data_IF_949374773374
#
_entry.id   IF_949374773374
#
_cell.length_a   1.000
_cell.length_b   1.000
_cell.length_c   1.000
_cell.angle_alpha   90.00
_cell.angle_beta   90.00
_cell.angle_gamma   90.00
#
_symmetry.space_group_name_H-M   'P 1'
#
loop_
_entity.id
_entity.type
_entity.pdbx_description
1 polymer ?
#
# COMPACT_ATOMS: atom_id res chain seq x y z
N UNK A 1 -1.36 -14.60 -14.25
CA UNK A 1 -0.38 -13.22 -14.36
C UNK A 1 0.34 -14.12 -15.31
N UNK A 2 1.17 -12.87 -16.13
CA UNK A 2 2.23 -13.15 -17.86
C UNK A 2 3.64 -13.20 -16.59
N UNK A 3 4.45 -13.80 -17.55
CA UNK A 3 6.04 -13.96 -16.87
C UNK A 3 7.16 -12.88 -16.59
N UNK A 4 6.31 -11.32 -16.91
CA UNK A 4 7.13 -10.54 -16.81
C UNK A 4 6.51 -9.64 -15.16
N UNK A 5 5.01 -10.12 -14.80
CA UNK A 5 4.92 -9.67 -13.63
C UNK A 5 5.83 -10.29 -12.96
N UNK A 6 6.77 -11.09 -12.72
CA UNK A 6 7.74 -11.51 -11.28
C UNK A 6 9.02 -10.80 -11.52
N UNK A 7 9.22 -10.07 -12.74
CA UNK A 7 10.18 -8.79 -12.82
C UNK A 7 9.94 -7.69 -12.05
N UNK A 8 8.86 -7.50 -11.11
CA UNK A 8 8.69 -6.01 -10.73
C UNK A 8 9.67 -6.15 -9.62
N UNK A 9 10.54 -4.84 -9.51
CA UNK A 9 11.37 -4.65 -8.28
C UNK A 9 10.74 -2.98 -7.43
N UNK A 10 9.94 -3.28 -6.89
CA UNK A 10 9.71 -1.39 -6.54
C UNK A 10 10.86 -0.88 -5.37
N UNK A 11 11.67 -1.65 -5.35
CA UNK A 11 12.69 -0.54 -5.06
C UNK A 11 13.93 0.01 -5.44
N UNK A 12 13.40 -0.49 -6.61
CA UNK A 12 14.51 -0.35 -7.92
C UNK A 12 13.01 -0.07 -9.43
N UNK A 13 12.46 1.06 -9.57
CA UNK A 13 11.25 0.58 -10.47
C UNK A 13 12.29 1.02 -11.57
N UNK A 14 13.46 2.16 -11.90
CA UNK A 14 13.72 2.42 -13.18
C UNK A 14 14.53 1.03 -13.34
N UNK A 15 15.09 0.24 -12.91
CA UNK A 15 15.88 -1.18 -13.36
C UNK A 15 14.71 -2.10 -14.16
N UNK A 16 13.38 -1.52 -13.53
CA UNK A 16 12.10 -2.47 -13.38
C UNK A 16 11.85 -2.31 -15.09
N UNK A 17 12.00 -1.11 -15.28
CA UNK A 17 11.49 -0.40 -16.47
C UNK A 17 12.61 -0.87 -17.56
N UNK A 18 13.51 -0.84 -17.80
CA UNK A 18 14.70 -1.28 -18.29
C UNK A 18 14.65 -2.90 -18.74
N UNK A 19 14.38 -3.68 -17.62
CA UNK A 19 13.86 -4.86 -17.90
C UNK A 19 12.33 -5.19 -19.11
N UNK A 20 11.50 -4.62 -18.67
CA UNK A 20 10.33 -4.32 -19.39
C UNK A 20 10.50 -4.00 -20.74
N UNK A 21 11.83 -2.75 -20.87
CA UNK A 21 11.71 -2.63 -22.30
C UNK A 21 12.44 -3.45 -23.52
N UNK A 22 13.16 -3.98 -22.91
CA UNK A 22 14.22 -5.08 -22.97
C UNK A 22 12.99 -6.55 -23.81
N UNK A 23 12.18 -6.64 -22.84
CA UNK A 23 11.44 -7.66 -22.90
C UNK A 23 10.24 -7.37 -24.20
N UNK A 24 9.60 -6.43 -24.47
CA UNK A 24 9.09 -5.61 -25.09
C UNK A 24 9.96 -5.60 -26.95
N UNK A 25 11.40 -5.01 -27.15
CA UNK A 25 11.83 -5.48 -28.16
C UNK A 25 12.23 -7.08 -28.28
N UNK A 26 13.09 -7.92 -27.33
CA UNK A 26 12.82 -9.37 -27.40
C UNK A 26 11.73 -10.37 -27.41
N UNK A 27 11.01 -9.88 -27.18
CA UNK A 27 9.81 -10.57 -27.30
C UNK A 27 8.66 -9.84 -28.91
N UNK A 28 9.00 -9.82 -29.50
CA UNK A 28 9.18 -8.96 -31.15
C UNK A 28 7.64 -10.14 -31.53
N UNK A 29 7.71 -11.33 -31.80
CA UNK A 29 7.04 -12.40 -32.09
C UNK A 29 5.87 -12.52 -30.95
N UNK A 30 5.36 -12.30 -29.80
CA UNK A 30 4.85 -12.03 -28.80
C UNK A 30 3.71 -12.00 -28.91
N UNK A 31 2.52 -12.11 -28.85
CA UNK A 31 1.01 -11.86 -29.31
C UNK A 31 0.86 -10.61 -28.52
N UNK A 32 -0.34 -9.72 -29.84
CA UNK A 32 -0.46 -8.20 -29.76
C UNK A 32 -0.75 -7.91 -27.70
N UNK A 33 -1.86 -8.61 -27.53
CA UNK A 33 -2.36 -8.57 -25.71
C UNK A 33 -1.25 -8.64 -24.82
N UNK A 34 -0.53 -9.61 -25.01
CA UNK A 34 0.85 -9.96 -24.30
C UNK A 34 2.11 -8.41 -24.01
N UNK A 35 1.81 -7.90 -25.56
CA UNK A 35 2.81 -6.61 -25.75
C UNK A 35 2.38 -5.05 -25.09
N UNK A 36 0.65 -5.55 -25.06
CA UNK A 36 -0.47 -4.10 -24.90
C UNK A 36 -0.10 -4.24 -23.00
N UNK A 37 -0.47 -5.34 -22.31
CA UNK A 37 -0.22 -5.47 -20.86
C UNK A 37 1.35 -4.82 -20.57
N UNK A 38 2.25 -5.54 -21.25
CA UNK A 38 3.71 -5.21 -20.86
C UNK A 38 3.87 -3.45 -21.30
N UNK A 39 3.06 -2.96 -21.87
CA UNK A 39 3.07 -1.80 -22.19
C UNK A 39 2.22 -0.77 -21.09
N UNK A 40 1.42 -1.79 -20.45
CA UNK A 40 0.47 -0.70 -19.38
C UNK A 40 1.89 -1.21 -18.12
N UNK A 41 2.70 -2.37 -17.88
CA UNK A 41 3.40 -2.00 -17.10
C UNK A 41 4.70 -1.14 -16.97
N UNK A 42 5.32 -0.87 -18.04
CA UNK A 42 6.14 0.20 -18.59
C UNK A 42 5.56 1.58 -17.90
N UNK A 43 4.06 1.95 -17.97
CA UNK A 43 3.55 2.96 -17.82
C UNK A 43 3.24 3.00 -16.19
N UNK A 44 2.95 2.19 -15.41
CA UNK A 44 3.50 2.00 -14.24
C UNK A 44 4.72 2.43 -13.73
N UNK A 45 5.62 2.08 -14.35
CA UNK A 45 7.14 2.76 -13.91
C UNK A 45 7.19 4.33 -14.03
N UNK A 46 6.39 4.71 -15.13
CA UNK A 46 6.46 6.38 -15.29
C UNK A 46 5.94 6.42 -14.18
N UNK A 47 4.55 6.09 -14.22
CA UNK A 47 3.65 6.32 -13.19
C UNK A 47 4.03 6.71 -11.75
N UNK A 48 4.65 5.73 -10.97
CA UNK A 48 5.83 5.67 -9.83
C UNK A 48 6.46 6.28 -9.53
N UNK A 49 7.24 6.96 -10.36
CA UNK A 49 8.41 7.90 -11.21
C UNK A 49 7.89 9.52 -10.75
N UNK A 50 6.69 9.65 -10.99
CA UNK A 50 6.04 10.91 -11.22
C UNK A 50 6.22 11.30 -12.96
N UNK A 51 6.34 10.58 -13.68
CA UNK A 51 6.64 11.26 -15.19
C UNK A 51 5.13 10.64 -15.47
N UNK A 52 4.23 11.75 -15.60
CA UNK A 52 2.70 11.17 -15.46
C UNK A 52 2.05 11.65 -17.10
N UNK A 53 3.58 12.70 -17.53
CA UNK A 53 3.46 12.43 -19.27
C UNK A 53 3.24 11.59 -19.93
N UNK A 54 4.41 11.08 -19.66
CA UNK A 54 5.36 9.78 -20.50
C UNK A 54 4.24 8.33 -20.41
N UNK A 55 3.89 8.12 -18.74
CA UNK A 55 2.65 7.22 -18.48
C UNK A 55 1.41 7.41 -19.66
N UNK A 56 0.96 8.65 -19.22
CA UNK A 56 0.23 8.68 -20.50
C UNK A 56 0.19 8.65 -21.43
N UNK A 57 1.43 9.04 -22.53
CA UNK A 57 1.39 8.91 -23.72
C UNK A 57 1.68 7.36 -23.99
N UNK A 58 2.25 6.34 -23.15
CA UNK A 58 2.48 5.14 -23.21
C UNK A 58 0.99 4.59 -23.41
N UNK A 59 0.10 5.22 -22.50
CA UNK A 59 -1.02 4.35 -22.22
C UNK A 59 -2.31 5.04 -23.22
N UNK A 60 -2.08 6.09 -23.66
CA UNK A 60 -2.76 6.71 -25.37
C UNK A 60 -2.28 5.45 -26.73
N UNK A 61 -0.77 5.15 -26.41
CA UNK A 61 -0.69 4.57 -27.61
C UNK A 61 -0.96 2.52 -27.35
N UNK A 62 -1.56 2.05 -26.08
CA UNK A 62 -2.33 1.29 -25.92
C UNK A 62 -3.35 1.22 -26.29
N UNK A 63 -3.98 2.03 -25.89
CA UNK A 63 -5.68 2.61 -26.21
C UNK A 63 -5.95 2.53 -27.72
N UNK A 64 -5.17 3.28 -28.92
CA UNK A 64 -5.06 3.14 -30.09
C UNK A 64 -5.33 1.15 -30.45
N UNK A 65 -4.75 0.39 -29.92
CA UNK A 65 -4.89 -0.66 -30.76
C UNK A 65 -5.64 -1.85 -29.47
N UNK A 66 -5.91 -1.22 -28.52
CA UNK A 66 -7.08 -2.19 -27.55
C UNK A 66 -8.06 -3.09 -28.08
N UNK A 67 -8.81 -2.37 -28.89
CA UNK A 67 -10.09 -2.51 -29.88
C UNK A 67 -9.31 -4.10 -31.00
N UNK A 68 -7.81 -4.27 -31.38
CA UNK A 68 -7.92 -5.84 -31.49
C UNK A 68 -7.42 -6.69 -30.41
N UNK A 69 -7.74 -6.88 -29.61
CA UNK A 69 -7.56 -7.79 -28.44
C UNK A 69 -8.85 -7.48 -27.74
N UNK A 70 -8.88 -8.86 -26.65
CA UNK A 70 -9.61 -8.83 -25.81
C UNK A 70 -9.36 -9.21 -24.51
N UNK A 71 -10.03 -9.04 -23.54
CA UNK A 71 -9.52 -9.36 -22.23
C UNK A 71 -8.78 -8.82 -21.08
N UNK A 72 -7.88 -9.52 -21.01
CA UNK A 72 -6.68 -8.87 -19.38
C UNK A 72 -6.35 -7.71 -19.96
N UNK A 73 -5.99 -7.35 -20.72
CA UNK A 73 -5.05 -6.26 -21.60
C UNK A 73 -5.87 -4.78 -21.08
N UNK A 74 -7.22 -5.04 -21.26
CA UNK A 74 -8.36 -3.80 -20.91
C UNK A 74 -8.43 -3.28 -19.39
N UNK A 75 -8.73 -4.24 -18.90
CA UNK A 75 -8.39 -4.37 -17.26
C UNK A 75 -6.81 -4.14 -16.40
N UNK A 76 -5.97 -4.68 -17.30
CA UNK A 76 -4.69 -3.47 -17.13
C UNK A 76 -4.61 -1.98 -17.62
N UNK A 77 -5.36 -1.77 -18.82
CA UNK A 77 -5.47 -0.52 -19.03
C UNK A 77 -5.73 0.01 -18.21
N UNK A 78 -6.99 0.09 -17.77
CA UNK A 78 -7.64 0.94 -16.95
C UNK A 78 -7.47 0.54 -15.45
N UNK A 79 -6.84 -0.12 -15.03
CA UNK A 79 -6.17 -0.60 -13.85
C UNK A 79 -4.41 0.56 -13.81
N UNK A 80 -4.14 1.03 -14.92
CA UNK A 80 -2.76 1.84 -14.47
C UNK A 80 -3.14 3.05 -15.50
N UNK A 81 -4.28 3.27 -15.90
CA UNK A 81 -4.93 4.44 -16.57
C UNK A 81 -4.87 5.49 -15.39
N UNK A 82 -5.93 4.48 -14.43
CA UNK A 82 -6.26 5.37 -12.70
C UNK A 82 -6.14 5.39 -11.88
N UNK A 83 -5.03 4.05 -11.81
CA UNK A 83 -3.56 4.59 -10.93
C UNK A 83 -2.42 5.93 -11.30
N UNK A 84 -2.60 6.23 -12.50
CA UNK A 84 -1.37 7.23 -13.39
C UNK A 84 -2.77 8.67 -12.83
N UNK A 85 -3.95 8.89 -13.10
CA UNK A 85 -4.56 10.11 -12.58
C UNK A 85 -5.12 10.14 -11.18
N UNK A 86 -5.03 9.14 -10.50
CA UNK A 86 -4.39 8.91 -8.61
C UNK A 86 -3.53 9.73 -8.38
N UNK A 87 -2.23 9.19 -8.77
CA UNK A 87 -1.51 9.31 -8.34
C UNK A 87 -0.50 11.23 -8.99
N UNK A 88 -1.29 11.54 -10.05
CA UNK A 88 -1.39 13.18 -10.42
C UNK A 88 -2.51 13.90 -9.80
N UNK A 89 -3.39 13.18 -8.67
CA UNK A 89 -4.18 13.82 -7.77
C UNK A 89 -5.92 14.51 -8.66
N UNK A 90 -5.94 13.54 -10.13
CA UNK A 90 -7.04 13.47 -10.63
C UNK A 90 -7.89 12.33 -10.14
N UNK A 91 -8.65 12.36 -9.13
CA UNK A 91 -9.15 11.19 -8.18
C UNK A 91 -10.85 11.10 -8.97
N UNK A 92 -11.18 12.20 -9.69
CA UNK A 92 -12.42 11.89 -10.44
C UNK A 92 -12.26 10.69 -11.51
N UNK A 93 -11.35 11.22 -12.59
CA UNK A 93 -11.10 10.35 -13.37
C UNK A 93 -10.39 9.29 -12.77
N UNK A 94 -9.70 9.17 -11.87
CA UNK A 94 -9.12 7.82 -11.51
C UNK A 94 -10.51 6.64 -11.48
N UNK A 95 -11.17 7.34 -10.49
CA UNK A 95 -12.84 6.61 -9.92
C UNK A 95 -13.30 5.51 -11.50
N UNK A 96 -13.32 6.76 -12.45
CA UNK A 96 -14.26 6.36 -13.80
C UNK A 96 -13.18 4.78 -14.38
N UNK A 97 -11.61 5.59 -14.09
CA UNK A 97 -10.92 4.42 -14.62
C UNK A 97 -10.84 2.71 -13.99
N UNK A 98 -10.90 3.16 -12.53
CA UNK A 98 -11.20 1.73 -11.84
C UNK A 98 -12.74 1.41 -11.91
N UNK A 99 -13.52 1.85 -12.00
CA UNK A 99 -15.03 1.39 -12.39
C UNK A 99 -15.11 0.44 -13.83
N UNK A 100 -14.40 1.23 -14.53
CA UNK A 100 -14.43 0.21 -16.05
C UNK A 100 -13.48 -0.99 -15.94
N UNK A 101 -12.51 -0.65 -15.09
CA UNK A 101 -11.55 -2.11 -14.62
C UNK A 101 -12.30 -3.24 -13.88
N UNK A 102 -13.07 -2.81 -13.15
CA UNK A 102 -13.86 -3.55 -12.31
C UNK A 102 -14.89 -4.56 -13.14
N UNK A 103 -15.76 -3.42 -14.27
CA UNK A 103 -17.04 -4.33 -14.82
C UNK A 103 -16.46 -5.36 -15.79
N UNK A 104 -14.98 -4.95 -16.18
CA UNK A 104 -14.35 -5.77 -16.91
C UNK A 104 -13.74 -7.26 -16.22
N UNK A 105 -13.67 -6.92 -15.42
CA UNK A 105 -13.08 -7.80 -14.34
C UNK A 105 -14.25 -9.37 -14.06
N UNK A 106 -15.40 -8.17 -13.75
CA UNK A 106 -16.20 -9.05 -13.21
C UNK A 106 -16.75 -9.51 -14.31
N UNK A 107 -17.49 -9.31 -15.26
CA UNK A 107 -17.76 -9.88 -16.52
C UNK A 107 -16.84 -11.14 -17.52
N UNK A 108 -15.50 -11.06 -16.99
CA UNK A 108 -14.66 -11.96 -17.44
C UNK A 108 -14.59 -13.33 -16.55
N UNK A 109 -14.48 -12.80 -15.15
CA UNK A 109 -15.10 -13.53 -14.08
C UNK A 109 -12.72 -13.34 -13.00
N UNK A 110 -11.96 -12.72 -13.32
CA UNK A 110 -10.92 -12.33 -13.39
C UNK A 110 -10.84 -11.89 -12.27
N UNK A 111 -10.67 -12.80 -10.78
CA UNK A 111 -10.66 -12.34 -9.41
C UNK A 111 -9.79 -11.33 -8.65
N UNK A 112 -8.39 -11.73 -9.66
CA UNK A 112 -7.22 -10.67 -9.11
C UNK A 112 -7.67 -9.71 -9.46
N UNK A 113 -7.45 -9.30 -10.67
CA UNK A 113 -7.65 -7.93 -11.23
C UNK A 113 -9.39 -7.28 -10.40
N UNK A 114 -10.04 -7.86 -10.58
CA UNK A 114 -11.44 -7.26 -9.74
C UNK A 114 -11.25 -7.09 -8.14
N UNK A 115 -10.25 -7.98 -7.43
CA UNK A 115 -9.86 -7.59 -6.05
C UNK A 115 -8.69 -6.16 -6.02
N UNK A 116 -7.83 -6.09 -7.29
CA UNK A 116 -7.17 -4.89 -7.14
C UNK A 116 -8.03 -3.40 -7.57
N UNK A 117 -9.21 -3.44 -8.69
CA UNK A 117 -9.86 -2.84 -8.85
C UNK A 117 -10.73 -1.82 -7.57
N UNK A 118 -11.45 -2.85 -7.20
CA UNK A 118 -12.30 -3.02 -5.75
C UNK A 118 -11.13 -2.39 -4.57
N UNK A 119 -10.17 -2.64 -4.37
CA UNK A 119 -8.76 -1.73 -3.56
C UNK A 119 -8.49 -0.65 -4.04
N UNK A 120 -8.32 -0.47 -5.55
CA UNK A 120 -8.30 0.71 -5.79
C UNK A 120 -9.12 1.89 -6.13
N UNK A 121 -10.41 1.10 -5.74
CA UNK A 121 -11.38 2.40 -5.70
C UNK A 121 -11.49 2.78 -3.98
N UNK A 122 -11.40 1.56 -3.15
CA UNK A 122 -11.67 2.25 -1.87
C UNK A 122 -10.41 2.68 -1.50
N UNK A 123 -9.15 2.74 -1.91
CA UNK A 123 -8.53 4.25 -1.49
C UNK A 123 -8.74 5.65 -2.21
N UNK A 124 -9.84 5.87 -2.81
CA UNK A 124 -9.64 7.02 -3.21
C UNK A 124 -11.21 7.14 -2.48
N UNK A 125 -12.08 6.40 -2.55
CA UNK A 125 -13.33 6.55 -1.87
C UNK A 125 -13.39 7.41 -0.53
N UNK A 126 -14.73 8.28 -0.04
CA UNK A 126 -15.21 8.62 1.49
C UNK A 126 -14.67 7.93 1.99
N UNK A 127 -14.65 8.28 3.09
CA UNK A 127 -14.49 6.65 4.35
C UNK A 127 -15.56 5.71 4.45
N UNK A 128 -16.73 6.24 4.72
CA UNK A 128 -17.82 5.20 4.41
C UNK A 128 -17.78 4.34 3.35
N UNK A 129 -17.82 5.04 2.35
CA UNK A 129 -17.57 4.37 1.29
C UNK A 129 -16.09 3.31 1.08
N UNK A 130 -15.59 3.85 1.73
CA UNK A 130 -13.99 3.02 1.77
C UNK A 130 -14.05 1.78 2.49
N UNK A 131 -14.61 1.65 3.59
CA UNK A 131 -14.78 0.28 4.74
C UNK A 131 -15.81 -0.11 4.09
N UNK A 132 -17.07 0.10 3.44
CA UNK A 132 -17.66 -0.97 2.61
C UNK A 132 -16.47 -1.80 0.96
N UNK A 133 -15.92 -1.11 0.19
CA UNK A 133 -15.11 -1.68 -1.28
C UNK A 133 -14.32 -2.32 0.05
N UNK A 134 -13.26 -2.19 1.12
CA UNK A 134 -12.12 -2.99 1.46
C UNK A 134 -13.03 -4.02 2.36
N UNK A 135 -14.16 -4.10 2.60
CA UNK A 135 -14.84 -5.16 3.19
C UNK A 135 -15.35 -5.93 2.06
N UNK A 136 -16.18 -5.44 0.90
CA UNK A 136 -16.08 -6.56 0.04
C UNK A 136 -15.04 -7.29 -1.26
N UNK A 137 -13.82 -6.16 -0.83
CA UNK A 137 -12.79 -6.91 -1.19
C UNK A 137 -12.34 -7.94 -0.56
N UNK A 138 -12.20 -7.96 0.85
CA UNK A 138 -11.88 -8.96 1.58
C UNK A 138 -12.75 -10.43 1.13
N UNK A 139 -14.06 -10.10 1.21
CA UNK A 139 -15.00 -11.13 0.82
C UNK A 139 -14.65 -11.92 -0.64
N UNK A 140 -14.39 -11.21 -1.77
CA UNK A 140 -14.13 -11.55 -2.84
C UNK A 140 -12.68 -12.78 -2.55
N UNK A 141 -11.29 -11.77 -2.45
CA UNK A 141 -10.25 -12.60 -2.06
C UNK A 141 -10.60 -13.79 -1.21
N UNK A 142 -11.10 -13.99 0.01
CA UNK A 142 -11.11 -15.14 0.76
C UNK A 142 -11.67 -15.59 0.26
N UNK A 143 -12.72 -15.77 -0.78
CA UNK A 143 -13.80 -16.62 -1.57
C UNK A 143 -12.67 -17.43 -2.86
N UNK A 144 -12.18 -16.62 -3.51
CA UNK A 144 -11.31 -16.63 -4.77
C UNK A 144 -10.48 -18.33 -4.39
N UNK A 145 -10.20 -19.03 -5.73
CA UNK A 145 -9.65 -19.91 -6.18
C UNK A 145 -7.84 -19.61 -6.72
N UNK A 146 -8.28 -17.82 -7.25
CA UNK A 146 -6.73 -17.43 -7.54
C UNK A 146 -6.13 -17.17 -6.49
N UNK A 147 -4.73 -17.22 -6.38
CA UNK A 147 -3.59 -16.88 -5.39
C UNK A 147 -3.24 -15.42 -5.16
N UNK A 148 -3.53 -14.75 -6.35
CA UNK A 148 -3.31 -14.27 -6.46
C UNK A 148 -3.93 -12.84 -5.66
N UNK A 149 -5.52 -12.80 -6.11
CA UNK A 149 -6.69 -12.74 -5.58
C UNK A 149 -6.62 -12.62 -3.89
N UNK A 150 -6.11 -13.82 -3.72
CA UNK A 150 -6.06 -14.45 -1.96
C UNK A 150 -4.58 -13.36 -1.62
N UNK A 151 -3.50 -13.36 -2.00
CA UNK A 151 -2.33 -12.73 -1.77
C UNK A 151 -2.77 -11.35 -1.14
N UNK A 152 -3.56 -10.61 -1.85
CA UNK A 152 -3.85 -9.59 -1.17
C UNK A 152 -4.86 -9.09 -0.36
N UNK A 153 -5.09 -9.89 0.69
CA UNK A 153 -5.67 -9.70 2.02
C UNK A 153 -4.88 -8.90 3.12
N UNK A 154 -3.30 -8.92 2.52
CA UNK A 154 -2.59 -8.74 3.30
C UNK A 154 -2.61 -7.09 3.52
N UNK A 155 -3.14 -6.96 2.46
CA UNK A 155 -3.32 -5.09 1.88
C UNK A 155 -4.32 -4.61 2.58
N UNK A 156 -5.53 -5.57 1.87
CA UNK A 156 -6.84 -5.04 2.26
C UNK A 156 -7.21 -5.55 3.94
N UNK A 157 -7.14 -6.28 4.43
CA UNK A 157 -6.90 -5.73 6.01
C UNK A 157 -6.29 -4.71 6.39
N UNK A 158 -4.67 -4.50 6.41
CA UNK A 158 -4.17 -3.40 6.42
C UNK A 158 -4.97 -2.11 6.23
N UNK A 159 -5.32 -1.50 4.98
CA UNK A 159 -5.93 -0.35 5.24
C UNK A 159 -7.89 -0.40 5.13
N UNK A 160 -8.46 -1.71 5.51
CA UNK A 160 -9.68 -1.62 5.97
C UNK A 160 -9.05 -0.95 7.77
N UNK A 161 -8.28 -1.69 8.52
CA UNK A 161 -7.51 -1.21 9.80
C UNK A 161 -7.60 -0.23 9.70
N UNK A 162 -6.73 0.76 8.86
CA UNK A 162 -6.58 2.13 9.18
C UNK A 162 -7.98 2.77 8.48
N UNK A 163 -8.81 2.73 7.85
CA UNK A 163 -10.28 3.23 7.37
C UNK A 163 -11.25 3.27 8.55
N UNK A 164 -10.81 2.43 9.97
CA UNK A 164 -11.73 1.90 10.90
C UNK A 164 -11.38 2.84 11.81
N UNK A 165 -9.44 2.78 12.28
CA UNK A 165 -8.69 3.61 13.20
C UNK A 165 -9.32 4.85 12.77
N UNK A 166 -9.56 5.76 11.62
CA UNK A 166 -9.50 6.74 11.13
C UNK A 166 -10.92 7.60 11.57
N UNK A 167 -11.74 6.14 11.13
CA UNK A 167 -13.08 6.74 11.99
C UNK A 167 -13.65 6.64 13.31
N UNK A 168 -12.27 6.57 13.95
CA UNK A 168 -12.32 6.33 15.57
C UNK A 168 -13.06 5.18 16.15
N UNK A 169 -13.57 4.01 14.89
CA UNK A 169 -13.89 2.53 15.14
C UNK A 169 -12.52 1.44 15.93
N UNK A 170 -11.61 2.07 17.04
CA UNK A 170 -10.89 1.52 17.20
C UNK A 170 -10.61 -0.81 17.99
N UNK A 171 -11.62 -0.96 18.12
CA UNK A 171 -12.19 -2.34 18.67
C UNK A 171 -12.25 -2.84 16.77
N UNK A 172 -13.09 -2.32 16.13
CA UNK A 172 -12.88 -2.93 14.87
C UNK A 172 -11.54 -2.77 13.91
N UNK A 173 -11.01 -2.28 13.93
CA UNK A 173 -9.43 -1.59 14.04
C UNK A 173 -8.62 -2.65 14.37
N UNK A 174 -8.68 -3.18 15.88
CA UNK A 174 -7.69 -3.78 16.44
C UNK A 174 -8.36 -5.12 16.06
N UNK A 175 -9.22 -5.56 15.78
CA UNK A 175 -9.84 -7.33 14.77
C UNK A 175 -9.70 -7.17 13.39
N UNK A 176 -9.49 -6.16 12.92
CA UNK A 176 -9.24 -6.46 11.21
C UNK A 176 -7.23 -6.14 11.20
N UNK A 177 -7.04 -5.53 12.09
CA UNK A 177 -5.10 -5.88 12.35
C UNK A 177 -4.54 -7.18 12.65
N UNK A 178 -5.50 -7.73 13.86
CA UNK A 178 -5.33 -9.24 14.56
C UNK A 178 -5.11 -9.96 12.94
N UNK A 179 -6.58 -10.02 12.48
CA UNK A 179 -6.90 -10.89 10.64
C UNK A 179 -5.34 -10.89 9.64
N UNK A 180 -4.89 -9.36 10.11
CA UNK A 180 -3.73 -9.02 9.21
C UNK A 180 -2.92 -9.89 9.24
N UNK A 181 -2.54 -9.95 10.72
CA UNK A 181 -1.12 -10.35 11.66
C UNK A 181 -1.46 -11.54 11.25
N UNK A 182 -2.38 -12.59 11.78
CA UNK A 182 -2.38 -14.01 11.37
C UNK A 182 -2.41 -14.18 9.59
N UNK A 183 -2.74 -13.73 8.97
CA UNK A 183 -2.62 -13.84 7.19
C UNK A 183 -1.17 -13.88 6.81
N UNK A 184 -0.21 -12.25 7.64
CA UNK A 184 1.21 -12.57 7.63
C UNK A 184 1.95 -13.11 8.04
N UNK A 185 1.55 -14.03 9.21
CA UNK A 185 2.38 -14.96 10.12
C UNK A 185 2.11 -16.25 9.06
N UNK A 186 0.85 -16.56 8.62
CA UNK A 186 1.03 -17.88 7.56
C UNK A 186 1.57 -17.77 6.22
N UNK A 187 1.89 -16.52 5.73
CA UNK A 187 2.20 -16.27 4.59
C UNK A 187 4.13 -16.24 5.15
N UNK A 188 4.32 -16.09 6.26
CA UNK A 188 5.98 -15.91 6.72
C UNK A 188 6.70 -14.45 6.44
N UNK A 189 5.85 -13.45 5.77
CA UNK A 189 6.53 -12.54 5.74
C UNK A 189 6.75 -11.46 6.67
N UNK A 190 7.69 -11.07 6.79
CA UNK A 190 9.12 -10.91 8.09
C UNK A 190 8.38 -9.72 8.15
N UNK A 191 8.70 -8.30 7.14
CA UNK A 191 8.36 -6.94 7.79
C UNK A 191 7.30 -6.53 7.38
N UNK A 192 6.41 -7.34 6.56
CA UNK A 192 4.48 -6.86 6.92
C UNK A 192 4.01 -7.81 8.35
N UNK A 193 4.32 -8.68 8.48
CA UNK A 193 4.75 -9.08 10.11
C UNK A 193 4.56 -7.38 11.10
N UNK A 194 5.99 -7.23 11.27
CA UNK A 194 6.40 -6.26 12.35
C UNK A 194 5.31 -4.88 11.77
N UNK A 195 4.83 -4.51 10.47
CA UNK A 195 4.11 -3.74 10.55
C UNK A 195 2.69 -3.88 10.92
N UNK A 196 2.16 -5.20 10.98
CA UNK A 196 0.77 -5.26 11.95
C UNK A 196 1.24 -5.30 12.97
N UNK A 197 1.82 -5.80 13.55
CA UNK A 197 2.30 -5.46 14.95
C UNK A 197 2.24 -4.34 15.79
N UNK A 198 3.40 -3.51 14.49
CA UNK A 198 2.93 -1.59 15.25
C UNK A 198 1.56 -1.24 15.00
N UNK A 199 0.76 -1.40 13.72
CA UNK A 199 -0.55 -0.93 13.71
C UNK A 199 -1.72 -1.46 14.76
N UNK A 200 -1.15 -2.86 15.44
CA UNK A 200 -1.57 -3.60 16.70
C UNK A 200 -1.38 -2.21 17.47
N UNK A 201 -0.40 -2.39 17.53
CA UNK A 201 0.46 -1.45 19.53
C UNK A 201 -0.57 0.13 18.95
N UNK A 202 -0.67 0.85 18.08
CA UNK A 202 -0.89 2.17 17.62
C UNK A 202 -2.24 1.99 17.93
N UNK A 203 -3.15 0.84 17.99
CA UNK A 203 -4.26 0.57 18.30
C UNK A 203 -4.73 0.54 19.56
N UNK A 204 -3.91 -0.27 20.21
CA UNK A 204 -4.22 -0.43 21.56
C UNK A 204 -4.15 0.69 22.02
N UNK A 205 -3.11 1.87 22.17
CA UNK A 205 -2.68 3.39 22.48
C UNK A 205 -4.31 3.98 22.47
N UNK A 206 -4.62 3.80 20.94
CA UNK A 206 -5.91 4.76 20.83
C UNK A 206 -7.46 3.94 22.28
N UNK A 207 -7.02 2.83 22.27
CA UNK A 207 -7.88 2.27 22.97
C UNK A 207 -7.67 2.37 24.58
N UNK A 208 -6.51 3.04 24.88
CA UNK A 208 -5.89 3.07 26.10
C UNK A 208 -5.75 1.97 27.01
N UNK A 209 -5.07 0.86 26.04
CA UNK A 209 -4.64 -0.18 26.95
C UNK A 209 -2.86 -0.21 26.63
N UNK A 210 -2.43 0.86 27.60
CA UNK A 210 -1.16 1.66 27.40
C UNK A 210 -0.29 0.01 27.87
N UNK A 211 -0.23 -0.61 28.36
CA UNK A 211 0.71 -1.97 28.74
C UNK A 211 0.58 -2.66 27.95
N UNK A 212 0.16 -3.17 26.95
CA UNK A 212 -0.41 -4.35 25.76
C UNK A 212 0.64 -3.26 24.80
N UNK A 213 0.41 -2.18 24.69
CA UNK A 213 1.09 -1.48 23.34
C UNK A 213 2.30 -1.14 23.55
N UNK A 214 2.62 -0.87 24.68
CA UNK A 214 4.13 -1.03 25.65
C UNK A 214 4.98 -2.13 25.07
N UNK A 215 4.40 -3.12 25.94
CA UNK A 215 4.52 -4.89 25.42
C UNK A 215 5.10 -5.35 24.13
N UNK A 216 3.90 -4.56 23.19
CA UNK A 216 4.32 -4.98 21.57
C UNK A 216 5.02 -4.20 21.15
N UNK A 217 5.28 -2.42 21.34
CA UNK A 217 6.22 -1.70 21.04
C UNK A 217 7.76 -2.10 20.78
N UNK A 218 7.96 -2.16 22.85
CA UNK A 218 8.94 -2.67 22.82
C UNK A 218 10.05 -3.79 22.43
N UNK A 219 8.81 -5.50 22.16
CA UNK A 219 9.30 -6.35 21.17
C UNK A 219 10.00 -5.65 19.75
N UNK A 220 8.97 -5.00 18.85
CA UNK A 220 9.60 -4.43 17.68
C UNK A 220 10.76 -3.46 17.90
N UNK A 221 11.19 -2.60 18.92
CA UNK A 221 12.42 -1.41 19.63
C UNK A 221 13.26 -3.13 19.49
N UNK A 222 12.93 -3.81 20.56
CA UNK A 222 14.14 -5.05 20.48
C UNK A 222 14.61 -5.50 19.04
N UNK A 223 14.05 -5.96 18.28
CA UNK A 223 13.93 -6.91 16.79
C UNK A 223 14.45 -5.73 16.28
N UNK A 224 14.14 -4.57 15.76
CA UNK A 224 14.93 -3.93 14.92
C UNK A 224 16.35 -3.19 15.24
N UNK A 225 16.42 -2.69 16.56
CA UNK A 225 17.93 -3.01 17.22
C UNK A 225 18.99 -3.96 16.44
N UNK A 226 18.22 -5.10 17.39
CA UNK A 226 18.78 -6.40 16.69
C UNK A 226 18.91 -6.64 15.50
N UNK A 227 18.46 -6.28 14.46
CA UNK A 227 18.71 -6.20 12.98
C UNK A 227 19.47 -5.33 12.62
N UNK A 228 20.22 -4.46 13.55
CA UNK A 228 20.26 -3.04 12.78
C UNK A 228 19.72 -2.10 11.98
N UNK A 229 17.98 -1.82 11.70
CA UNK A 229 17.55 -1.21 11.31
C UNK A 229 16.37 -0.40 12.35
N UNK A 230 16.84 0.67 12.92
CA UNK A 230 16.25 1.31 13.52
C UNK A 230 15.08 1.68 13.14
N UNK A 231 13.96 1.78 13.23
CA UNK A 231 12.55 2.30 13.19
C UNK A 231 11.86 3.33 13.69
N UNK A 232 12.04 4.53 12.95
CA UNK A 232 11.27 6.22 13.45
C UNK A 232 9.96 6.20 14.20
N UNK A 233 9.17 5.30 13.54
CA UNK A 233 8.07 5.16 13.25
C UNK A 233 7.62 4.31 15.03
N UNK A 234 8.89 3.47 15.14
CA UNK A 234 8.45 2.35 16.60
C UNK A 234 9.31 3.49 17.70
N UNK A 235 9.99 4.52 17.11
CA UNK A 235 10.58 5.58 18.20
C UNK A 235 9.40 6.11 18.70
N UNK A 236 8.62 6.63 17.90
CA UNK A 236 7.53 7.53 17.79
C UNK A 236 6.69 7.16 18.83
N UNK A 237 6.13 6.02 18.13
CA UNK A 237 5.30 5.31 18.96
C UNK A 237 5.72 4.49 20.81
N UNK A 238 6.96 4.34 20.97
CA UNK A 238 7.23 4.38 22.50
C UNK A 238 7.68 5.99 22.89
N UNK A 239 7.54 7.15 22.35
CA UNK A 239 8.09 8.22 22.94
C UNK A 239 6.29 8.47 23.37
N UNK A 240 5.54 8.36 22.29
CA UNK A 240 3.93 8.45 22.94
C UNK A 240 3.84 7.95 24.03
N UNK A 241 3.72 6.81 24.25
CA UNK A 241 3.49 5.40 25.15
C UNK A 241 4.31 6.04 26.33
N UNK A 242 5.30 6.82 26.15
CA UNK A 242 5.75 7.27 27.83
C UNK A 242 5.67 8.40 28.60
N UNK A 243 5.42 8.80 27.24
CA UNK A 243 4.93 10.54 27.22
C UNK A 243 3.32 10.03 28.50
N UNK A 244 2.14 8.93 28.32
CA UNK A 244 1.29 8.91 28.32
C UNK A 244 1.34 8.33 30.12
N UNK A 245 2.45 7.71 29.83
CA UNK A 245 3.16 7.17 31.55
C UNK A 245 3.87 8.42 32.47
N UNK A 246 3.72 9.29 31.75
CA UNK A 246 4.69 10.56 32.33
C UNK A 246 6.31 10.27 33.34
N UNK A 247 6.82 9.08 32.08
CA UNK A 247 8.42 9.06 32.46
C UNK A 247 8.93 9.84 31.48
N UNK A 248 9.78 11.23 32.38
CA UNK A 248 10.03 12.27 32.24
C UNK A 248 11.67 11.72 31.72
N UNK A 249 12.08 10.53 31.70
CA UNK A 249 13.33 10.33 30.87
C UNK A 249 13.59 9.38 29.55
N UNK A 250 12.11 8.74 29.55
CA UNK A 250 12.11 8.00 28.08
C UNK A 250 11.40 8.58 27.14
N UNK A 251 10.56 8.92 27.66
CA UNK A 251 9.48 10.12 26.26
C UNK A 251 10.58 11.09 25.58
N UNK A 252 11.39 11.75 26.37
CA UNK A 252 12.69 12.66 25.34
C UNK A 252 13.11 12.05 24.36
N UNK A 253 13.78 10.76 25.02
CA UNK A 253 14.55 10.25 24.21
C UNK A 253 14.27 9.38 23.16
N UNK A 254 13.34 8.69 22.98
CA UNK A 254 12.43 8.14 22.02
C UNK A 254 11.93 8.81 20.73
N UNK A 255 11.17 10.01 21.50
CA UNK A 255 11.02 11.03 20.33
C UNK A 255 12.51 11.66 19.97
N UNK A 256 13.60 12.09 20.20
CA UNK A 256 14.81 12.60 19.71
C UNK A 256 15.56 11.34 18.53
N UNK A 257 15.32 10.13 19.40
CA UNK A 257 15.75 9.18 18.15
C UNK A 257 14.37 9.18 16.96
N UNK A 258 12.88 9.55 16.93
CA UNK A 258 12.34 9.53 15.93
C UNK A 258 12.70 10.45 15.31
N UNK A 259 12.90 11.80 15.29
CA UNK A 259 12.86 13.15 14.96
C UNK A 259 14.51 12.72 13.96
N UNK A 260 15.77 12.40 14.75
CA UNK A 260 16.67 11.70 14.20
C UNK A 260 16.77 10.92 12.50
N UNK A 261 15.87 9.96 13.20
CA UNK A 261 15.08 8.40 11.62
C UNK A 261 14.35 9.69 10.39
N UNK A 262 13.13 9.80 11.37
CA UNK A 262 12.23 10.58 10.29
C UNK A 262 11.90 11.87 9.69
N UNK A 263 13.09 12.54 9.92
CA UNK A 263 13.03 13.95 9.84
C UNK A 263 13.84 14.25 8.16
N UNK A 264 14.49 13.14 7.39
CA UNK A 264 15.15 13.26 6.74
C UNK A 264 13.86 12.52 5.73
N UNK A 265 12.80 11.81 5.98
CA UNK A 265 11.77 11.84 4.99
C UNK A 265 11.20 12.48 4.50
N UNK A 266 11.10 12.88 2.65
CA UNK A 266 11.02 13.72 2.33
C UNK A 266 8.91 13.97 2.35
N UNK A 267 8.35 12.90 2.26
CA UNK A 267 7.04 12.72 2.11
C UNK A 267 6.50 13.02 3.71
N UNK A 268 7.64 13.00 4.80
CA UNK A 268 6.95 13.20 5.97
C UNK A 268 7.18 15.07 6.17
N UNK A 269 8.02 15.31 5.03
CA UNK A 269 8.63 16.61 5.49
C UNK A 269 7.43 17.74 4.45
N UNK A 270 6.73 16.66 3.49
CA UNK A 270 6.26 17.50 2.63
C UNK A 270 4.26 17.53 3.49
N UNK A 271 4.22 16.04 3.44
CA UNK A 271 2.89 15.96 4.45
C UNK A 271 1.98 16.01 5.41
N UNK A 272 3.42 16.11 6.26
CA UNK A 272 2.80 16.18 7.61
C UNK A 272 3.84 17.26 8.49
N UNK A 273 4.60 18.19 8.09
CA UNK A 273 5.84 18.75 8.77
C UNK A 273 5.06 19.18 10.13
N UNK A 274 3.54 19.81 10.35
CA UNK A 274 3.46 19.59 12.09
C UNK A 274 3.80 18.16 13.02
N UNK A 275 3.51 17.04 12.46
CA UNK A 275 4.47 15.74 13.21
C UNK A 275 5.65 15.87 13.57
N UNK A 276 6.46 16.09 12.55
CA UNK A 276 8.03 16.25 12.55
C UNK A 276 8.07 17.74 13.64
N UNK A 277 7.50 18.66 13.30
CA UNK A 277 7.83 19.58 14.45
C UNK A 277 7.02 19.08 15.90
N UNK A 278 5.77 18.64 16.15
CA UNK A 278 6.30 18.16 17.20
C UNK A 278 6.51 17.50 18.20
N UNK A 279 7.23 16.42 17.42
CA UNK A 279 8.34 15.09 17.60
C UNK A 279 9.39 15.96 18.05
N UNK A 280 9.93 16.56 17.25
CA UNK A 280 10.95 18.03 17.86
C UNK A 280 10.86 18.54 19.10
N UNK A 281 10.20 19.10 19.18
CA UNK A 281 9.22 19.90 20.60
C UNK A 281 8.86 19.05 21.73
N UNK A 282 8.77 17.30 21.62
CA UNK A 282 8.58 16.82 22.64
C UNK A 282 9.76 15.91 22.69
N UNK A 283 11.16 15.70 21.86
CA UNK A 283 12.38 15.64 21.85
C UNK A 283 12.98 16.46 23.44
N UNK A 284 12.51 17.90 22.95
CA UNK A 284 13.44 18.93 23.63
C UNK A 284 14.62 19.54 22.67
N UNK A 285 14.66 19.52 21.67
CA UNK A 285 15.39 19.88 20.75
C UNK A 285 15.09 20.81 19.71
#
# INVERSE_FOLDING_TARGET
MEDFDRLWNYNDVAGTELKFKELLVTGAEKELSYKLQLQTQIARTYSLRGLFTEAHNMLDAVLNQLAEVNGIAHIRYHLERGRTFNSSGKKVEAKQEFEQAKAIAEELNEDFYLVDAIHMLAIIAPPNESILLHQHGIIKAESSQNEGARNSLGALYNNLGWSYFDAGEYEKALSVFLRSLQWRESKNSVPEIFLAKWCIARTLRALKRIDDALKIQLALFEESTTTGNPDGYVHEELGELFLLKHDQLKFPFHFEKAYELLATDRYLQQTEPARLERIKRLAGI
#
